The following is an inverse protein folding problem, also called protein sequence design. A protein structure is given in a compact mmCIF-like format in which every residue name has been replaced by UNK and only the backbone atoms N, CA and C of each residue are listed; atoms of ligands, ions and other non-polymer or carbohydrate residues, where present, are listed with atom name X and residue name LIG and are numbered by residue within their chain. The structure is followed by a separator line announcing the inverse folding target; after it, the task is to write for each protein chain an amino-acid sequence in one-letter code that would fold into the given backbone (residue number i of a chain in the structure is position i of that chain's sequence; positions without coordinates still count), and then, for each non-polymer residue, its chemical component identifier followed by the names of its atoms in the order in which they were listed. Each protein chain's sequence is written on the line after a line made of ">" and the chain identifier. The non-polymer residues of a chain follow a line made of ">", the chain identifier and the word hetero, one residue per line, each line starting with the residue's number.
data_IF_460892872004
#
_entry.id   IF_460892872004
#
_cell.length_a   1.000
_cell.length_b   1.000
_cell.length_c   1.000
_cell.angle_alpha   90.00
_cell.angle_beta   90.00
_cell.angle_gamma   90.00
#
_symmetry.space_group_name_H-M   'P 1'
#
loop_
_entity.id
_entity.type
_entity.pdbx_description
1 polymer ?
#
# COMPACT_ATOMS: atom_id res chain seq x y z
N UNK A 1 -9.80 -12.92 -20.67
CA UNK A 1 -8.31 -13.30 -20.38
C UNK A 1 -8.32 -13.92 -19.15
N UNK A 2 -6.86 -14.79 -19.05
CA UNK A 2 -6.80 -15.76 -17.39
C UNK A 2 -5.79 -14.01 -17.03
N UNK A 3 -6.46 -13.71 -15.64
CA UNK A 3 -5.87 -12.69 -15.00
C UNK A 3 -4.34 -12.87 -14.49
N UNK A 4 -4.05 -14.18 -14.32
CA UNK A 4 -2.68 -14.62 -13.97
C UNK A 4 -2.13 -15.52 -14.51
N UNK A 5 -0.62 -15.49 -15.13
CA UNK A 5 -0.18 -16.34 -16.16
C UNK A 5 1.07 -16.92 -14.86
N UNK A 6 1.56 -18.41 -15.04
CA UNK A 6 2.37 -19.22 -14.39
C UNK A 6 3.50 -19.81 -15.46
N UNK A 7 4.45 -20.10 -15.57
CA UNK A 7 5.44 -20.69 -16.45
C UNK A 7 5.78 -21.66 -16.00
N UNK A 8 5.95 -22.59 -16.21
CA UNK A 8 6.70 -23.90 -15.89
C UNK A 8 6.82 -25.04 -16.42
N UNK A 9 8.56 -25.87 -16.61
CA UNK A 9 8.70 -26.17 -17.82
C UNK A 9 8.53 -27.05 -18.70
N UNK A 10 8.39 -25.58 -19.48
CA UNK A 10 8.22 -25.05 -20.72
C UNK A 10 6.09 -25.46 -21.10
N UNK A 11 5.56 -25.17 -19.80
CA UNK A 11 3.91 -24.50 -20.20
C UNK A 11 3.69 -23.64 -19.10
N UNK A 12 2.72 -22.92 -20.06
CA UNK A 12 2.18 -21.93 -19.42
C UNK A 12 0.86 -22.10 -18.81
N UNK A 13 0.28 -21.56 -17.88
CA UNK A 13 -0.87 -21.96 -17.18
C UNK A 13 -1.65 -20.21 -16.74
N UNK A 14 -2.66 -20.11 -17.06
CA UNK A 14 -3.38 -19.64 -17.03
C UNK A 14 -4.90 -19.47 -15.93
N UNK A 15 -4.67 -18.71 -15.05
CA UNK A 15 -5.98 -19.21 -14.30
C UNK A 15 -7.08 -17.86 -13.88
N UNK A 16 -8.02 -18.57 -13.65
CA UNK A 16 -9.36 -17.38 -13.29
C UNK A 16 -10.39 -17.81 -12.37
N UNK A 17 -10.53 -17.35 -10.97
CA UNK A 17 -10.92 -17.83 -9.86
C UNK A 17 -13.08 -17.36 -10.40
N UNK A 18 -13.68 -18.27 -9.88
CA UNK A 18 -14.95 -17.88 -10.12
C UNK A 18 -15.41 -17.49 -8.48
N UNK A 19 -15.66 -16.47 -8.57
CA UNK A 19 -16.15 -16.54 -6.88
C UNK A 19 -17.38 -16.94 -6.25
N UNK A 20 -17.96 -17.12 -7.35
CA UNK A 20 -19.24 -17.69 -7.15
C UNK A 20 -19.16 -19.15 -6.44
N UNK A 21 -18.61 -20.13 -6.86
CA UNK A 21 -18.35 -21.29 -6.68
C UNK A 21 -17.38 -21.93 -6.40
N UNK A 22 -16.09 -20.77 -5.86
CA UNK A 22 -14.48 -21.17 -5.29
C UNK A 22 -13.92 -22.13 -6.23
N UNK A 23 -14.07 -21.50 -7.57
CA UNK A 23 -13.40 -22.70 -8.21
C UNK A 23 -12.49 -22.04 -9.13
N UNK A 24 -11.47 -22.39 -9.12
CA UNK A 24 -10.28 -22.44 -10.24
C UNK A 24 -10.28 -22.59 -11.30
N UNK A 25 -10.05 -22.03 -12.07
CA UNK A 25 -10.11 -22.21 -13.80
C UNK A 25 -8.61 -22.30 -14.20
N UNK A 26 -7.43 -23.73 -14.44
CA UNK A 26 -6.49 -23.25 -15.16
C UNK A 26 -6.79 -23.94 -16.57
N UNK A 27 -6.18 -22.59 -17.33
CA UNK A 27 -6.02 -23.17 -18.94
C UNK A 27 -4.42 -22.83 -19.64
N UNK A 28 -4.07 -24.15 -20.02
CA UNK A 28 -2.38 -23.70 -20.60
C UNK A 28 -2.02 -25.09 -21.91
N UNK A 29 -0.75 -25.52 -21.64
CA UNK A 29 -0.30 -26.11 -22.91
C UNK A 29 0.60 -26.48 -22.79
N UNK A 30 1.24 -28.15 -23.14
CA UNK A 30 2.50 -28.45 -23.15
C UNK A 30 3.46 -28.02 -24.10
N UNK A 31 4.85 -28.44 -24.11
CA UNK A 31 6.24 -27.83 -24.85
C UNK A 31 5.84 -28.44 -26.28
N UNK A 32 4.67 -29.41 -26.26
CA UNK A 32 4.01 -29.87 -27.57
C UNK A 32 2.84 -29.49 -28.21
N UNK A 33 3.07 -28.49 -27.41
CA UNK A 33 1.50 -27.49 -27.69
C UNK A 33 0.05 -28.40 -27.64
N UNK A 34 0.01 -29.14 -26.95
CA UNK A 34 -1.21 -29.78 -26.23
C UNK A 34 -1.61 -29.23 -25.60
N UNK A 35 -3.34 -28.74 -25.69
CA UNK A 35 -4.02 -28.03 -24.75
C UNK A 35 -4.78 -28.61 -23.60
N UNK A 36 -4.46 -28.09 -22.36
CA UNK A 36 -4.86 -28.17 -21.07
C UNK A 36 -6.51 -27.53 -20.51
N UNK A 37 -7.41 -28.23 -19.89
CA UNK A 37 -7.86 -27.33 -18.64
C UNK A 37 -8.20 -27.98 -17.87
N UNK A 38 -8.40 -26.98 -16.49
CA UNK A 38 -7.91 -27.91 -15.42
C UNK A 38 -9.15 -26.92 -14.33
N UNK A 39 -9.84 -27.99 -13.64
CA UNK A 39 -10.63 -27.55 -12.50
C UNK A 39 -10.08 -28.25 -11.16
N UNK A 40 -9.83 -27.48 -9.94
CA UNK A 40 -9.98 -27.78 -8.70
C UNK A 40 -10.41 -27.35 -7.63
N UNK A 41 -10.61 -27.56 -6.49
CA UNK A 41 -10.78 -26.96 -5.72
C UNK A 41 -9.73 -27.02 -4.18
N UNK A 42 -9.89 -26.94 -3.43
CA UNK A 42 -9.16 -26.63 -2.08
C UNK A 42 -9.74 -27.70 -1.45
N UNK A 43 -8.65 -28.33 -0.59
CA UNK A 43 -8.99 -29.48 -0.09
C UNK A 43 -8.25 -29.29 1.65
N UNK A 44 -7.78 -28.04 1.80
CA UNK A 44 -7.96 -27.35 2.74
C UNK A 44 -7.51 -25.79 2.99
N UNK A 45 -7.08 -25.54 3.89
CA UNK A 45 -6.96 -23.43 3.37
C UNK A 45 -5.59 -23.56 2.81
N UNK A 46 -4.44 -24.92 2.63
CA UNK A 46 -3.61 -24.55 2.14
C UNK A 46 -3.08 -25.11 0.97
N UNK A 47 -3.76 -26.14 0.73
CA UNK A 47 -3.45 -27.39 -0.01
C UNK A 47 -5.15 -27.25 -1.38
N UNK A 48 -4.74 -26.90 -2.58
CA UNK A 48 -5.67 -26.98 -3.30
C UNK A 48 -4.93 -27.93 -4.52
N UNK A 49 -6.27 -28.69 -5.14
CA UNK A 49 -5.72 -29.78 -6.25
C UNK A 49 -6.92 -29.39 -7.49
N UNK A 50 -6.22 -29.63 -8.39
CA UNK A 50 -6.42 -29.58 -9.92
C UNK A 50 -6.86 -30.80 -10.31
N UNK A 51 -8.02 -31.07 -11.56
CA UNK A 51 -7.44 -32.31 -11.93
C UNK A 51 -7.87 -31.47 -13.71
N UNK A 52 -6.69 -32.00 -14.09
CA UNK A 52 -6.46 -31.59 -15.70
C UNK A 52 -7.00 -32.66 -16.60
N UNK A 53 -8.02 -32.29 -17.93
CA UNK A 53 -8.48 -33.06 -18.94
C UNK A 53 -8.01 -32.74 -19.96
N UNK A 54 -7.91 -33.79 -20.65
CA UNK A 54 -7.78 -33.53 -23.04
C UNK A 54 -9.22 -32.92 -23.06
N UNK A 55 -8.97 -32.31 -24.76
CA UNK A 55 -10.09 -32.03 -24.96
C UNK A 55 -11.25 -32.89 -25.29
N UNK A 56 -10.92 -34.19 -25.06
CA UNK A 56 -11.99 -35.11 -25.06
C UNK A 56 -12.64 -35.52 -23.45
N UNK A 57 -12.17 -34.47 -22.29
CA UNK A 57 -12.35 -34.84 -20.79
C UNK A 57 -12.24 -35.64 -20.50
N UNK A 58 -10.52 -36.74 -20.89
CA UNK A 58 -9.99 -37.31 -20.24
C UNK A 58 -9.27 -37.05 -19.23
N UNK A 59 -9.16 -37.45 -17.99
CA UNK A 59 -8.20 -37.08 -17.03
C UNK A 59 -6.75 -37.42 -17.55
N UNK A 60 -5.85 -36.48 -17.76
CA UNK A 60 -4.33 -36.54 -17.95
C UNK A 60 -3.57 -36.48 -17.03
N UNK A 61 -3.29 -35.48 -16.08
CA UNK A 61 -2.86 -34.98 -15.07
C UNK A 61 -3.99 -34.49 -13.31
N UNK A 62 -3.38 -34.75 -12.37
CA UNK A 62 -3.64 -34.27 -10.82
C UNK A 62 -2.48 -33.42 -10.76
N UNK A 63 -2.97 -32.32 -10.56
CA UNK A 63 -1.77 -31.31 -9.73
C UNK A 63 -1.98 -30.48 -8.41
N UNK A 64 -1.44 -30.62 -7.35
CA UNK A 64 -1.79 -30.64 -6.07
C UNK A 64 -0.77 -29.05 -5.83
N UNK A 65 -1.17 -28.29 -5.32
CA UNK A 65 -0.59 -27.04 -5.22
C UNK A 65 -0.91 -26.41 -3.47
N UNK A 66 0.52 -26.85 -2.74
CA UNK A 66 0.33 -26.69 -1.32
C UNK A 66 1.27 -25.24 -1.28
N UNK A 67 0.15 -24.18 -0.66
CA UNK A 67 0.35 -22.35 -0.46
C UNK A 67 1.66 -22.62 0.98
N UNK A 68 2.47 -22.45 0.96
CA UNK A 68 3.68 -22.22 2.12
C UNK A 68 2.86 -20.67 2.70
N UNK A 69 2.94 -19.57 1.87
CA UNK A 69 2.29 -18.87 1.98
C UNK A 69 1.36 -18.07 0.58
N UNK A 70 1.72 -16.55 0.81
CA UNK A 70 0.66 -15.91 -0.19
C UNK A 70 1.48 -16.06 -2.01
N UNK A 71 2.78 -15.87 -1.14
CA UNK A 71 3.51 -15.70 -2.51
C UNK A 71 4.38 -17.06 -2.76
N UNK A 72 4.19 -18.37 -2.21
CA UNK A 72 5.07 -19.21 -2.41
C UNK A 72 4.07 -20.61 -2.32
N UNK A 73 4.34 -20.99 -3.10
CA UNK A 73 3.71 -22.37 -3.30
C UNK A 73 4.40 -23.51 -4.29
N UNK A 74 4.26 -24.49 -2.83
CA UNK A 74 4.91 -25.99 -3.73
C UNK A 74 3.73 -26.45 -4.64
N UNK A 75 4.27 -26.86 -6.08
CA UNK A 75 3.28 -27.37 -6.86
C UNK A 75 3.90 -29.21 -7.08
N UNK A 76 2.56 -29.94 -7.44
CA UNK A 76 3.44 -31.35 -7.55
C UNK A 76 2.45 -31.94 -8.60
N UNK A 77 2.75 -32.24 -9.72
CA UNK A 77 1.91 -32.91 -11.10
C UNK A 77 2.14 -34.50 -10.73
N UNK A 78 0.72 -35.74 -10.75
CA UNK A 78 0.91 -36.69 -10.82
C UNK A 78 -0.24 -37.52 -11.59
N UNK A 79 0.36 -38.73 -12.46
CA UNK A 79 -0.33 -39.40 -13.16
C UNK A 79 -1.84 -39.53 -12.24
N UNK A 80 -2.48 -40.82 -13.70
CA UNK A 80 -3.82 -41.16 -13.07
C UNK A 80 -3.20 -42.55 -12.00
N UNK A 81 -2.41 -42.98 -11.47
CA UNK A 81 -2.12 -43.58 -10.86
C UNK A 81 -1.17 -43.32 -9.70
N UNK A 82 -1.56 -42.03 -9.21
CA UNK A 82 -0.75 -41.04 -8.20
C UNK A 82 0.77 -41.31 -8.28
N UNK A 83 1.67 -41.72 -9.27
CA UNK A 83 2.52 -41.41 -9.15
C UNK A 83 3.31 -40.02 -9.15
N UNK A 84 3.78 -39.56 -9.00
CA UNK A 84 4.86 -38.37 -9.03
C UNK A 84 5.30 -37.73 -9.91
N UNK A 85 4.99 -37.27 -10.73
CA UNK A 85 5.61 -36.79 -12.19
C UNK A 85 6.46 -35.81 -12.30
N UNK A 86 6.50 -34.32 -11.46
CA UNK A 86 7.19 -33.57 -11.42
C UNK A 86 7.06 -32.61 -9.86
N UNK A 87 7.58 -32.38 -9.17
CA UNK A 87 7.84 -31.14 -8.34
C UNK A 87 8.26 -29.86 -8.11
N UNK A 88 7.89 -28.85 -8.38
CA UNK A 88 8.39 -27.42 -8.19
C UNK A 88 7.60 -26.42 -7.11
N UNK A 89 8.60 -25.58 -7.24
CA UNK A 89 8.33 -23.95 -5.98
C UNK A 89 8.31 -22.72 -6.99
N UNK A 90 7.10 -22.27 -6.76
CA UNK A 90 6.34 -20.92 -7.76
C UNK A 90 6.39 -20.08 -6.33
N UNK A 91 7.78 -18.81 -6.85
CA UNK A 91 7.58 -17.83 -5.79
C UNK A 91 7.13 -16.32 -7.00
N UNK A 92 5.84 -15.79 -6.21
CA UNK A 92 5.74 -14.34 -6.91
C UNK A 92 6.69 -13.97 -6.95
N UNK A 93 7.03 -13.02 -8.02
CA UNK A 93 8.09 -11.75 -7.71
C UNK A 93 8.05 -11.01 -8.90
N UNK A 94 7.22 -9.57 -8.73
CA UNK A 94 6.72 -8.91 -9.41
C UNK A 94 7.41 -8.22 -9.73
N UNK A 95 7.40 -6.99 -10.75
CA UNK A 95 8.71 -6.13 -11.20
C UNK A 95 8.51 -4.60 -10.47
N UNK A 96 9.38 -4.00 -10.22
CA UNK A 96 9.17 -2.94 -9.31
C UNK A 96 9.72 -1.49 -9.97
N UNK A 97 9.89 -1.53 -11.31
CA UNK A 97 10.40 -0.29 -12.33
C UNK A 97 9.09 0.50 -11.93
N UNK A 98 7.85 0.78 -11.37
CA UNK A 98 6.66 1.32 -11.57
C UNK A 98 7.08 2.08 -9.84
N UNK A 99 7.69 2.34 -9.27
CA UNK A 99 8.26 2.96 -8.02
C UNK A 99 6.79 2.53 -6.53
N UNK A 100 6.22 1.50 -6.64
CA UNK A 100 4.80 1.69 -6.34
C UNK A 100 5.00 1.30 -4.85
N UNK A 101 4.49 2.28 -3.66
CA UNK A 101 4.34 2.00 -2.27
C UNK A 101 3.51 1.44 -1.42
N UNK A 102 3.60 1.31 -0.29
CA UNK A 102 2.29 0.81 0.27
C UNK A 102 2.63 1.47 2.02
N UNK A 103 1.09 2.35 2.51
CA UNK A 103 1.55 2.08 4.05
C UNK A 103 0.88 0.61 4.72
N UNK A 104 1.53 0.57 5.43
CA UNK A 104 1.64 -0.79 6.81
C UNK A 104 0.16 -0.67 7.53
N UNK A 105 -0.48 0.56 7.73
CA UNK A 105 -1.77 0.20 8.07
C UNK A 105 -2.91 -0.32 7.17
N UNK A 106 -2.36 -0.97 5.80
CA UNK A 106 -3.09 -2.19 5.27
C UNK A 106 -2.81 -3.71 5.53
N UNK A 107 -1.56 -3.82 6.50
CA UNK A 107 -1.40 -5.06 6.74
C UNK A 107 -0.73 -4.93 8.25
N UNK A 108 -1.70 -3.98 9.16
CA UNK A 108 -1.16 -3.57 9.92
C UNK A 108 -1.32 -5.22 11.33
N UNK A 109 -2.31 -5.70 11.21
CA UNK A 109 -2.33 -7.37 11.81
C UNK A 109 -1.52 -8.49 11.59
N UNK A 110 -1.14 -8.00 10.38
CA UNK A 110 0.24 -9.58 10.05
C UNK A 110 1.22 -8.35 10.31
N UNK A 111 1.55 -7.26 9.87
CA UNK A 111 2.70 -6.70 10.82
C UNK A 111 3.22 -6.66 12.08
N UNK A 112 1.69 -6.56 12.98
CA UNK A 112 1.94 -6.58 14.53
C UNK A 112 2.37 -8.89 14.64
N UNK A 113 1.58 -9.68 14.13
CA UNK A 113 1.95 -10.83 13.99
C UNK A 113 3.60 -11.52 13.70
N UNK A 114 4.22 -10.86 11.97
CA UNK A 114 5.50 -11.44 11.92
C UNK A 114 5.35 -10.21 10.96
N UNK A 115 6.43 -9.51 11.03
CA UNK A 115 6.75 -8.08 10.21
C UNK A 115 7.86 -8.91 9.46
N UNK A 116 8.85 -9.50 9.64
CA UNK A 116 9.46 -10.20 8.24
C UNK A 116 9.24 -10.78 7.29
N UNK A 117 8.08 -11.66 7.42
CA UNK A 117 7.37 -12.28 6.38
C UNK A 117 6.59 -11.70 5.89
N UNK A 118 6.00 -10.74 6.20
CA UNK A 118 5.25 -9.65 5.63
C UNK A 118 5.95 -8.32 4.75
N UNK A 119 6.75 -8.25 5.02
CA UNK A 119 7.62 -7.47 4.10
C UNK A 119 8.22 -8.18 3.42
N UNK A 120 8.80 -9.48 3.42
CA UNK A 120 8.86 -10.55 2.29
C UNK A 120 7.80 -10.85 1.32
N UNK A 121 6.57 -11.07 1.94
CA UNK A 121 5.43 -11.21 0.86
C UNK A 121 5.04 -9.87 0.40
N UNK A 122 5.22 -8.49 0.98
CA UNK A 122 5.58 -7.41 0.32
C UNK A 122 6.36 -6.67 -1.18
N UNK A 123 7.58 -7.43 -0.71
CA UNK A 123 8.61 -7.31 -1.77
C UNK A 123 8.37 -8.11 -2.67
N UNK A 124 7.69 -9.53 -2.41
CA UNK A 124 7.94 -10.61 -4.42
C UNK A 124 6.71 -9.97 -4.78
N UNK A 125 5.55 -9.24 -4.40
CA UNK A 125 4.36 -8.67 -4.84
C UNK A 125 4.49 -7.68 -5.82
N UNK A 126 5.87 -6.49 -5.42
CA UNK A 126 6.57 -5.78 -6.34
C UNK A 126 6.12 -4.76 -5.68
N UNK A 127 5.74 -4.27 -4.27
CA UNK A 127 6.20 -2.76 -3.53
C UNK A 127 7.52 -2.68 -3.93
N UNK A 128 8.15 -1.34 -3.90
CA UNK A 128 9.15 -0.84 -4.10
C UNK A 128 9.75 -0.53 -2.93
N UNK A 129 8.47 0.41 -1.96
CA UNK A 129 9.33 1.34 -0.53
C UNK A 129 7.46 0.97 0.34
N UNK A 130 7.94 1.42 1.47
CA UNK A 130 6.62 1.23 2.76
C UNK A 130 6.61 2.83 3.45
N UNK A 131 5.68 2.85 3.82
CA UNK A 131 5.23 3.73 4.80
C UNK A 131 4.74 3.47 6.11
N UNK A 132 5.31 3.50 7.32
CA UNK A 132 4.86 3.12 8.43
C UNK A 132 3.69 3.95 8.99
N UNK A 133 2.82 3.13 9.63
CA UNK A 133 1.84 3.82 9.95
C UNK A 133 1.68 4.80 11.98
N UNK A 134 2.40 3.68 12.84
CA UNK A 134 3.14 4.24 13.37
C UNK A 134 4.40 4.31 14.04
N UNK A 135 5.31 5.56 14.53
CA UNK A 135 6.22 5.38 15.23
C UNK A 135 6.12 5.40 16.69
N UNK A 136 6.46 4.76 17.26
CA UNK A 136 6.38 4.48 19.10
C UNK A 136 7.50 3.32 19.46
N UNK A 137 7.51 3.92 21.17
CA UNK A 137 8.59 4.74 21.70
C UNK A 137 9.77 4.13 21.24
N UNK A 138 10.07 4.76 20.32
CA UNK A 138 11.41 4.99 19.51
C UNK A 138 12.16 3.50 18.89
N UNK A 139 10.58 3.02 18.26
CA UNK A 139 10.91 2.11 16.95
C UNK A 139 10.10 1.94 15.96
N UNK A 140 9.58 0.81 15.41
CA UNK A 140 9.09 0.98 14.68
C UNK A 140 8.25 -0.95 14.84
N UNK A 141 7.33 -1.64 14.77
CA UNK A 141 6.49 -2.77 15.04
C UNK A 141 7.45 -3.19 15.94
N UNK A 142 7.83 -3.11 17.15
CA UNK A 142 9.03 -4.03 17.88
C UNK A 142 10.44 -3.92 17.45
N UNK A 143 10.88 -2.97 16.65
CA UNK A 143 12.31 -2.85 16.66
C UNK A 143 12.80 -1.74 16.50
N UNK A 144 14.32 -1.50 16.46
CA UNK A 144 14.93 -0.08 16.62
C UNK A 144 14.80 0.46 15.04
N UNK A 145 15.25 1.56 15.08
CA UNK A 145 14.98 2.33 13.48
C UNK A 145 16.20 1.36 12.39
N UNK A 146 17.11 1.06 12.95
CA UNK A 146 18.29 0.50 11.98
C UNK A 146 17.95 -0.65 11.78
N UNK A 147 17.15 -1.92 12.84
CA UNK A 147 16.84 -3.12 12.69
C UNK A 147 15.21 -3.24 11.72
N UNK A 148 14.77 -2.24 11.90
CA UNK A 148 13.71 -2.26 11.10
C UNK A 148 13.53 -1.93 9.29
N UNK A 149 14.52 -0.89 9.45
CA UNK A 149 15.37 -0.30 7.92
C UNK A 149 15.80 -1.53 7.29
N UNK A 150 16.76 -2.52 7.97
CA UNK A 150 17.50 -3.58 7.57
C UNK A 150 16.43 -4.50 7.17
N UNK A 151 15.45 -4.80 8.17
CA UNK A 151 14.68 -6.25 7.54
C UNK A 151 13.52 -5.86 6.15
N UNK A 152 12.84 -4.34 6.34
CA UNK A 152 12.69 -3.53 4.72
C UNK A 152 13.28 -3.97 3.77
N UNK A 153 15.04 -3.67 3.49
CA UNK A 153 15.93 -3.98 2.87
C UNK A 153 15.94 -5.21 2.72
N UNK A 154 16.10 -5.85 3.41
CA UNK A 154 15.89 -7.53 3.21
C UNK A 154 15.06 -7.86 2.43
N UNK A 155 13.71 -7.25 2.60
CA UNK A 155 12.59 -7.86 1.93
C UNK A 155 12.75 -7.38 0.23
N UNK A 156 14.03 -6.82 0.15
CA UNK A 156 14.49 -5.54 -1.47
C UNK A 156 13.59 -4.52 -1.23
N UNK A 157 12.72 -3.94 -0.27
CA UNK A 157 12.03 -2.51 -0.83
C UNK A 157 13.01 -1.24 0.38
N UNK A 158 12.63 -0.43 0.18
CA UNK A 158 13.23 0.79 1.03
C UNK A 158 11.89 1.05 2.03
N UNK A 159 12.80 1.55 3.32
CA UNK A 159 12.14 2.13 4.40
C UNK A 159 11.38 3.84 3.83
N UNK A 160 10.58 4.21 3.35
CA UNK A 160 10.89 5.96 2.90
C UNK A 160 9.84 6.48 3.76
N UNK A 161 9.05 6.21 4.05
CA UNK A 161 7.89 7.33 4.85
C UNK A 161 7.88 6.71 6.49
N UNK A 162 7.18 7.55 7.47
CA UNK A 162 6.61 7.15 8.39
C UNK A 162 5.23 8.00 8.60
N UNK A 163 4.71 7.71 8.93
CA UNK A 163 3.26 8.19 9.73
C UNK A 163 3.64 8.18 11.21
N UNK A 164 3.52 9.20 11.82
CA UNK A 164 4.20 10.14 12.82
C UNK A 164 3.30 11.31 13.50
N UNK A 165 3.12 11.01 15.13
CA UNK A 165 1.92 11.77 15.38
C UNK A 165 2.89 12.13 16.51
N UNK A 166 2.33 13.31 16.68
CA UNK A 166 2.59 14.32 18.27
C UNK A 166 1.78 15.65 18.36
N UNK A 167 0.71 15.52 19.21
CA UNK A 167 0.38 17.02 19.68
C UNK A 167 0.35 17.45 20.67
N UNK A 168 1.29 18.59 20.87
CA UNK A 168 1.72 19.46 22.55
C UNK A 168 0.25 19.87 23.21
N UNK A 169 0.41 19.62 24.19
CA UNK A 169 -0.78 20.18 25.20
C UNK A 169 -1.03 21.82 24.70
N UNK A 170 0.53 22.43 24.84
CA UNK A 170 0.48 23.52 24.29
C UNK A 170 1.40 23.90 22.60
N UNK A 171 1.14 24.31 22.00
CA UNK A 171 1.85 24.46 20.37
C UNK A 171 2.69 25.80 20.25
N UNK A 172 2.67 26.53 21.59
CA UNK A 172 3.99 27.84 21.67
C UNK A 172 5.45 27.26 22.81
N UNK A 173 4.62 25.91 23.38
CA UNK A 173 6.09 25.53 24.53
C UNK A 173 6.99 24.74 23.01
N UNK A 174 7.81 25.59 23.07
CA UNK A 174 9.35 25.14 22.24
C UNK A 174 10.01 24.52 22.31
N UNK A 175 10.08 24.54 24.10
CA UNK A 175 10.84 23.53 24.48
C UNK A 175 10.33 22.07 24.48
N UNK A 176 8.95 21.71 24.79
CA UNK A 176 8.53 20.40 24.70
C UNK A 176 8.51 19.71 23.12
N UNK A 177 8.35 20.57 22.39
CA UNK A 177 7.69 20.29 20.72
C UNK A 177 9.84 19.95 20.15
N UNK A 178 10.69 20.84 20.40
CA UNK A 178 12.09 20.70 20.57
C UNK A 178 12.52 19.69 21.19
N UNK A 179 11.96 19.06 22.34
CA UNK A 179 12.92 17.72 23.13
C UNK A 179 12.41 16.56 22.19
N UNK A 180 10.59 16.38 22.00
CA UNK A 180 10.04 15.13 21.13
C UNK A 180 10.67 15.15 19.75
N UNK A 181 10.39 16.33 18.90
CA UNK A 181 10.57 16.60 17.51
C UNK A 181 12.22 16.46 17.32
N UNK A 182 13.45 16.71 17.85
CA UNK A 182 14.64 16.49 17.87
C UNK A 182 14.95 14.85 18.11
N UNK A 183 14.68 14.07 19.09
CA UNK A 183 14.55 12.75 19.34
C UNK A 183 14.04 12.22 18.40
N UNK A 184 12.90 12.18 17.85
CA UNK A 184 12.08 11.50 16.75
C UNK A 184 12.25 11.83 15.25
N UNK A 185 12.99 13.01 14.87
CA UNK A 185 13.81 13.14 14.03
C UNK A 185 14.97 12.17 13.79
N UNK A 186 15.88 12.15 14.63
CA UNK A 186 17.05 11.55 14.63
C UNK A 186 16.85 9.98 14.52
N UNK A 187 16.20 9.57 15.35
CA UNK A 187 15.44 8.06 15.05
C UNK A 187 15.11 7.91 13.33
N UNK A 188 14.23 8.63 12.85
CA UNK A 188 13.92 8.49 11.54
C UNK A 188 14.75 8.55 10.66
N UNK A 189 16.20 9.57 10.69
CA UNK A 189 16.97 9.52 10.05
C UNK A 189 17.51 8.65 10.20
N UNK A 190 18.37 7.36 11.57
CA UNK A 190 18.76 6.28 11.50
C UNK A 190 18.19 5.56 10.80
N UNK A 191 16.69 5.35 10.27
CA UNK A 191 15.78 4.68 9.80
C UNK A 191 15.60 4.60 8.28
N UNK A 192 16.41 5.73 8.09
CA UNK A 192 16.66 6.12 6.44
C UNK A 192 15.58 6.66 5.84
N UNK A 193 14.60 7.02 6.74
CA UNK A 193 13.44 7.48 6.00
C UNK A 193 13.49 9.25 4.84
N UNK A 194 13.02 9.37 4.35
CA UNK A 194 12.89 10.48 3.20
C UNK A 194 12.09 11.80 3.89
N UNK A 195 11.19 11.03 4.59
CA UNK A 195 9.65 12.06 5.24
C UNK A 195 9.23 11.58 6.21
N UNK A 196 8.58 12.51 7.34
CA UNK A 196 7.79 12.34 8.32
C UNK A 196 6.06 12.77 7.62
N UNK A 197 5.15 11.70 7.46
CA UNK A 197 4.04 12.21 7.51
C UNK A 197 3.20 11.93 9.10
N UNK A 198 1.70 12.87 8.98
CA UNK A 198 1.01 13.09 9.89
C UNK A 198 0.05 13.74 9.74
N UNK A 199 -1.64 13.27 10.81
CA UNK A 199 -2.80 13.40 10.55
C UNK A 199 -3.04 14.43 12.08
N UNK A 200 -4.40 14.84 11.71
CA UNK A 200 -5.02 15.29 12.45
C UNK A 200 -6.66 14.76 13.19
N UNK A 201 -6.48 14.07 14.22
CA UNK A 201 -7.52 13.23 15.08
C UNK A 201 -9.08 13.96 15.26
N UNK A 202 -7.76 15.20 16.13
CA UNK A 202 -8.72 16.60 16.47
C UNK A 202 -9.24 18.15 15.97
N UNK A 203 -9.55 17.54 14.55
CA UNK A 203 -10.06 18.79 13.68
C UNK A 203 -11.73 18.79 14.25
N UNK A 204 -12.48 17.76 14.68
CA UNK A 204 -14.21 17.95 14.88
C UNK A 204 -13.73 19.05 16.07
N UNK A 205 -13.04 19.05 16.83
CA UNK A 205 -12.86 20.04 17.93
C UNK A 205 -12.59 21.36 17.71
N UNK A 206 -12.14 21.64 16.62
CA UNK A 206 -11.72 23.44 16.07
C UNK A 206 -12.90 23.63 15.84
N UNK A 207 -12.92 25.25 16.46
CA UNK A 207 -13.64 26.19 16.58
C UNK A 207 -13.63 27.39 15.90
N UNK A 208 -12.47 28.21 16.04
CA UNK A 208 -12.49 29.10 15.82
C UNK A 208 -10.54 29.44 14.34
N UNK A 209 -10.97 30.21 14.06
CA UNK A 209 -9.80 30.44 12.89
C UNK A 209 -8.32 30.18 14.17
N UNK A 210 -8.03 31.05 15.26
CA UNK A 210 -7.04 31.18 15.65
C UNK A 210 -6.26 29.78 16.43
N UNK A 211 -7.45 28.85 16.44
CA UNK A 211 -6.84 27.22 16.82
C UNK A 211 -6.22 26.78 15.49
N UNK A 212 -6.69 27.34 13.99
CA UNK A 212 -6.50 26.65 12.73
C UNK A 212 -4.61 27.23 12.92
N UNK A 213 -4.88 28.47 13.33
CA UNK A 213 -3.84 29.39 12.87
C UNK A 213 -2.68 28.92 13.59
N UNK A 214 -3.16 28.33 15.55
CA UNK A 214 -2.04 27.65 16.35
C UNK A 214 -1.73 26.45 15.76
N UNK A 215 -2.01 25.36 14.83
CA UNK A 215 -2.08 23.97 14.26
C UNK A 215 -0.86 24.46 13.19
N UNK A 216 -1.21 25.60 12.14
CA UNK A 216 -0.40 26.36 11.33
C UNK A 216 0.62 26.55 11.30
N UNK A 217 1.13 27.28 12.39
CA UNK A 217 1.81 27.91 13.33
C UNK A 217 2.90 26.61 13.61
N UNK A 218 2.29 25.69 14.86
CA UNK A 218 3.18 23.85 14.67
C UNK A 218 3.79 23.94 13.69
N UNK A 219 2.96 23.47 12.63
CA UNK A 219 3.51 22.46 11.79
C UNK A 219 4.32 23.65 10.86
N UNK A 220 4.20 24.60 10.45
CA UNK A 220 5.99 25.17 10.39
C UNK A 220 7.01 25.00 10.87
N UNK A 221 6.56 25.16 12.61
CA UNK A 221 8.09 25.02 13.61
C UNK A 221 8.58 23.34 13.19
N UNK A 222 7.90 22.47 12.51
CA UNK A 222 7.94 21.15 12.76
C UNK A 222 8.55 20.72 11.15
N UNK A 223 8.16 21.30 10.53
CA UNK A 223 8.64 21.42 9.23
C UNK A 223 9.84 21.86 8.90
N UNK A 224 10.24 23.03 9.44
CA UNK A 224 11.40 23.74 9.55
C UNK A 224 12.79 22.88 10.07
N UNK A 225 12.40 22.14 11.25
CA UNK A 225 12.95 21.03 12.11
C UNK A 225 13.61 20.41 11.33
N UNK A 226 12.81 19.44 10.37
CA UNK A 226 12.66 17.78 9.49
C UNK A 226 13.96 18.77 8.26
N UNK A 227 13.37 19.75 8.04
CA UNK A 227 14.22 20.37 6.27
C UNK A 227 15.37 20.74 7.13
N UNK A 228 15.74 21.05 8.55
CA UNK A 228 16.83 21.20 8.69
C UNK A 228 18.08 20.12 8.97
N UNK A 229 16.84 19.07 8.92
CA UNK A 229 17.19 17.64 8.97
C UNK A 229 17.53 16.69 7.85
N UNK A 230 17.30 17.53 6.56
CA UNK A 230 17.51 16.56 5.30
C UNK A 230 15.77 15.74 5.33
N UNK A 231 15.03 15.83 5.91
CA UNK A 231 13.85 15.41 6.22
C UNK A 231 12.10 16.20 5.68
N UNK A 232 11.26 15.56 5.06
CA UNK A 232 10.22 16.40 4.44
C UNK A 232 9.20 16.15 5.58
N UNK A 233 8.47 17.24 6.18
CA UNK A 233 7.40 16.97 7.11
C UNK A 233 6.15 16.92 6.20
N UNK A 234 4.88 15.69 6.24
CA UNK A 234 4.07 16.20 5.25
C UNK A 234 2.91 15.63 6.00
N UNK A 235 1.66 16.61 5.35
CA UNK A 235 0.43 16.52 6.63
C UNK A 235 -0.47 15.48 5.03
N UNK A 236 -1.06 14.41 6.17
CA UNK A 236 -1.91 13.66 5.27
C UNK A 236 -3.14 13.95 5.98
N UNK A 237 -4.34 14.01 4.79
CA UNK A 237 -5.66 14.21 5.01
C UNK A 237 -6.78 12.85 5.27
N UNK A 238 -7.39 13.63 6.03
CA UNK A 238 -9.23 12.37 6.04
C UNK A 238 -10.03 13.39 5.11
N UNK A 239 -11.70 12.94 5.65
CA UNK A 239 -12.63 13.78 5.34
C UNK A 239 -13.03 14.97 6.13
N UNK A 240 -12.41 14.76 7.53
CA UNK A 240 -12.63 15.68 8.78
C UNK A 240 -11.53 17.43 8.05
N UNK A 241 -10.60 17.13 7.55
CA UNK A 241 -10.26 18.19 6.47
C UNK A 241 -11.20 19.52 6.17
N UNK A 242 -12.21 18.58 5.34
CA UNK A 242 -12.60 19.55 4.54
C UNK A 242 -13.74 20.12 5.29
N UNK A 243 -14.46 19.92 6.76
CA UNK A 243 -15.11 20.62 7.26
C UNK A 243 -14.74 21.96 7.35
N UNK A 244 -15.80 22.98 7.90
CA UNK A 244 -15.64 24.66 7.98
C UNK A 244 -15.51 24.60 9.28
N UNK A 245 -14.41 25.53 9.52
CA UNK A 245 -14.56 26.62 10.96
C UNK A 245 -14.55 27.86 10.82
N UNK A 246 -15.66 28.46 11.02
CA UNK A 246 -15.50 29.93 11.22
C UNK A 246 -15.97 30.33 9.44
N UNK A 247 -16.56 29.52 8.64
CA UNK A 247 -17.17 29.95 6.93
C UNK A 247 -15.50 29.34 6.04
N UNK A 248 -14.81 28.99 6.74
CA UNK A 248 -13.46 28.63 5.88
C UNK A 248 -13.14 27.06 6.25
N UNK A 249 -13.07 26.26 4.97
CA UNK A 249 -12.57 24.85 4.75
C UNK A 249 -11.01 24.55 5.67
N UNK A 250 -11.07 23.59 6.38
CA UNK A 250 -9.72 23.55 7.26
C UNK A 250 -8.51 23.11 6.33
N UNK A 251 -8.63 22.11 5.43
CA UNK A 251 -7.66 22.29 4.34
C UNK A 251 -7.20 23.26 3.38
N UNK A 252 -8.31 24.34 3.01
CA UNK A 252 -7.75 25.25 2.13
C UNK A 252 -7.01 26.43 3.46
N UNK A 253 -7.38 26.14 4.35
CA UNK A 253 -6.54 26.93 5.37
C UNK A 253 -4.75 26.80 5.73
N UNK A 254 -4.86 25.04 6.10
CA UNK A 254 -3.55 24.85 6.17
C UNK A 254 -2.68 24.67 4.96
N UNK A 255 -3.67 24.84 3.51
CA UNK A 255 -3.07 24.62 2.53
C UNK A 255 -2.60 26.28 2.22
N UNK A 256 -3.07 27.44 2.34
CA UNK A 256 -2.63 28.46 2.40
C UNK A 256 -1.80 29.31 3.69
N UNK A 257 -1.69 28.91 4.93
CA UNK A 257 -1.13 28.98 6.11
C UNK A 257 0.16 28.27 6.55
N UNK A 258 0.63 27.75 5.79
CA UNK A 258 2.00 26.69 5.57
C UNK A 258 2.57 27.28 4.88
N UNK A 259 3.96 26.91 5.31
CA UNK A 259 4.63 27.34 4.50
C UNK A 259 5.26 26.36 3.65
N UNK A 260 5.29 26.41 1.95
CA UNK A 260 5.71 25.48 1.53
C UNK A 260 6.99 25.10 1.17
N UNK A 261 7.45 25.58 1.51
CA UNK A 261 9.93 24.88 1.64
C UNK A 261 9.36 24.31 3.00
N UNK A 262 8.84 24.18 4.22
CA UNK A 262 8.57 23.44 5.52
C UNK A 262 7.20 22.31 5.43
N UNK A 263 6.29 22.43 4.88
CA UNK A 263 5.31 21.78 5.10
C UNK A 263 4.39 21.02 3.64
N UNK A 264 4.64 19.94 3.15
CA UNK A 264 3.86 19.34 1.96
C UNK A 264 2.78 18.59 2.27
N UNK A 265 2.22 18.00 1.37
CA UNK A 265 0.85 17.44 1.87
C UNK A 265 1.03 16.11 1.06
N UNK A 266 0.41 15.00 1.79
CA UNK A 266 -0.04 13.88 1.00
C UNK A 266 -1.28 13.76 0.79
N UNK A 267 -2.24 13.51 -0.12
CA UNK A 267 -3.45 13.55 -0.61
C UNK A 267 -4.03 12.50 -0.66
N UNK A 268 -4.83 12.08 0.11
CA UNK A 268 -5.83 10.51 0.20
C UNK A 268 -6.67 10.84 -0.73
N UNK A 269 -6.80 10.35 -1.46
CA UNK A 269 -8.10 10.57 -2.81
C UNK A 269 -8.76 9.75 -2.59
N UNK A 270 -9.45 8.84 -1.59
CA UNK A 270 -10.46 8.31 -1.05
C UNK A 270 -10.98 9.33 -0.25
N UNK A 271 -10.39 9.79 0.92
CA UNK A 271 -11.15 10.74 1.52
C UNK A 271 -11.37 12.34 1.22
N UNK A 272 -10.93 12.52 0.40
CA UNK A 272 -11.24 13.95 -0.57
C UNK A 272 -12.21 13.61 -1.07
N UNK A 273 -12.46 12.58 -1.90
CA UNK A 273 -13.96 12.02 -2.83
C UNK A 273 -15.49 11.62 -1.07
N UNK A 274 -14.45 11.05 0.12
CA UNK A 274 -15.35 11.36 0.80
C UNK A 274 -15.78 12.43 2.01
N UNK A 275 -15.11 13.47 1.27
CA UNK A 275 -15.19 14.85 2.10
C UNK A 275 -15.97 15.75 0.76
N UNK A 276 -16.21 15.15 -0.17
CA UNK A 276 -17.27 15.99 -1.04
C UNK A 276 -16.39 16.63 -1.70
N UNK A 277 -15.31 16.78 -2.08
CA UNK A 277 -14.44 17.53 -2.75
C UNK A 277 -13.73 16.70 -4.12
N UNK A 278 -13.35 17.40 -5.07
CA UNK A 278 -13.17 16.65 -6.01
C UNK A 278 -11.02 17.09 -6.03
N UNK A 279 -10.25 15.73 -5.89
CA UNK A 279 -9.23 16.31 -5.99
C UNK A 279 -8.46 17.03 -6.86
N UNK A 280 -8.80 17.08 -8.10
CA UNK A 280 -8.21 17.38 -9.16
C UNK A 280 -8.22 19.00 -9.25
N UNK A 281 -9.02 19.42 -8.58
CA UNK A 281 -9.56 20.76 -7.86
C UNK A 281 -8.42 21.50 -7.32
N UNK A 282 -8.20 20.57 -5.98
CA UNK A 282 -6.92 21.40 -5.30
C UNK A 282 -5.67 21.00 -6.01
N UNK A 283 -5.40 19.91 -6.75
CA UNK A 283 -4.20 20.11 -7.52
C UNK A 283 -3.77 21.55 -8.24
N UNK A 284 -5.32 21.57 -9.12
CA UNK A 284 -5.10 23.01 -9.95
C UNK A 284 -4.92 24.20 -8.79
N UNK A 285 -5.39 24.48 -7.83
CA UNK A 285 -5.50 24.98 -7.16
C UNK A 285 -4.20 25.86 -6.01
N UNK A 286 -3.66 24.29 -5.91
CA UNK A 286 -2.41 24.30 -4.94
C UNK A 286 -0.99 23.54 -5.72
N UNK A 287 -0.96 24.22 -6.96
CA UNK A 287 0.38 23.10 -7.84
C UNK A 287 1.54 22.85 -7.17
N UNK A 288 2.24 21.56 -6.73
CA UNK A 288 3.26 20.85 -5.94
C UNK A 288 3.19 20.80 -4.94
N UNK A 289 2.04 21.30 -4.34
CA UNK A 289 1.75 21.07 -2.55
C UNK A 289 1.53 19.22 -2.13
N UNK A 290 1.40 18.87 -3.06
CA UNK A 290 0.96 17.18 -2.98
C UNK A 290 2.40 16.54 -3.25
N UNK A 291 3.04 15.83 -2.50
CA UNK A 291 4.04 15.10 -2.82
C UNK A 291 3.87 13.74 -3.04
N UNK A 292 3.14 13.50 -2.21
CA UNK A 292 2.82 11.74 -1.94
C UNK A 292 1.51 11.80 -2.66
N UNK A 293 0.75 10.70 -2.90
CA UNK A 293 -0.78 10.52 -2.87
C UNK A 293 -1.22 8.49 -2.04
N UNK A 294 -2.16 9.24 -1.02
CA UNK A 294 -2.28 7.25 -1.17
C UNK A 294 -3.81 6.96 -1.90
N UNK A 295 -3.15 6.25 -2.62
CA UNK A 295 -4.57 5.65 -3.78
C UNK A 295 -4.93 4.55 -3.06
N UNK A 296 -6.19 4.77 -2.47
CA UNK A 296 -6.90 4.08 -1.63
C UNK A 296 -8.61 3.81 -2.16
N UNK A 297 -9.43 2.92 -2.05
CA UNK A 297 -10.87 3.01 -2.33
C UNK A 297 -11.87 2.42 -1.03
N UNK A 298 -12.90 2.55 -1.20
CA UNK A 298 -13.81 2.12 0.10
C UNK A 298 -13.13 0.41 0.49
N UNK A 299 -12.62 -0.41 -0.37
CA UNK A 299 -12.23 -1.73 -0.13
C UNK A 299 -11.27 -2.47 -1.31
N UNK A 300 -10.89 -2.97 -1.51
CA UNK A 300 -10.26 -3.28 -2.98
C UNK A 300 -9.93 -2.39 -4.08
N UNK A 301 -8.90 -1.78 -4.16
CA UNK A 301 -8.58 -0.75 -5.32
C UNK A 301 -9.16 -0.95 -6.29
N UNK A 302 -10.06 0.35 -6.73
CA UNK A 302 -10.67 -0.07 -8.33
C UNK A 302 -11.96 -1.11 -8.67
N UNK A 303 -12.34 -1.46 -7.46
CA UNK A 303 -13.59 -2.28 -7.67
C UNK A 303 -15.24 -1.63 -7.02
N UNK A 304 -14.49 -0.20 -6.39
CA UNK A 304 -15.69 0.38 -5.86
C UNK A 304 -16.95 1.26 -7.01
N UNK A 305 -15.88 1.66 -8.01
CA UNK A 305 -16.21 2.46 -9.81
C UNK A 305 -16.56 4.06 -8.86
N UNK A 306 -16.63 4.75 -7.67
CA UNK A 306 -16.81 5.79 -7.14
C UNK A 306 -15.86 6.93 -7.51
N UNK A 307 -14.41 6.21 -7.60
CA UNK A 307 -13.46 7.29 -8.15
C UNK A 307 -12.90 6.82 -9.12
N UNK A 308 -12.58 8.28 -10.27
CA UNK A 308 -12.05 7.88 -11.50
C UNK A 308 -10.39 8.11 -11.02
N UNK A 309 -9.94 7.13 -10.66
CA UNK A 309 -8.22 7.33 -10.63
C UNK A 309 -7.39 7.71 -11.73
N UNK A 310 -8.21 7.08 -12.94
CA UNK A 310 -7.51 7.34 -14.30
C UNK A 310 -7.64 9.07 -14.62
N UNK A 311 -8.83 9.18 -14.71
CA UNK A 311 -8.69 11.32 -14.53
C UNK A 311 -7.86 11.93 -13.81
N UNK A 312 -7.72 11.30 -12.45
CA UNK A 312 -6.70 11.71 -11.47
C UNK A 312 -5.49 11.95 -11.66
N UNK A 313 -4.71 10.25 -12.20
CA UNK A 313 -3.62 10.05 -12.38
C UNK A 313 -3.13 11.16 -13.89
N UNK A 314 -3.66 11.82 -14.19
CA UNK A 314 -3.26 13.11 -15.38
C UNK A 314 -2.83 13.88 -14.92
N UNK A 315 -3.31 14.71 -13.35
CA UNK A 315 -2.44 15.63 -12.92
C UNK A 315 -1.06 15.03 -11.69
N UNK A 316 -0.77 13.78 -11.93
CA UNK A 316 0.61 13.94 -11.03
C UNK A 316 1.60 14.51 -11.16
N UNK A 317 1.89 15.54 -12.22
CA UNK A 317 2.53 16.57 -12.68
C UNK A 317 2.60 17.93 -12.12
N UNK A 318 1.11 18.35 -12.27
CA UNK A 318 0.71 19.65 -11.56
C UNK A 318 0.40 19.58 -10.26
N UNK A 319 0.20 17.97 -9.12
CA UNK A 319 -0.21 18.07 -7.83
C UNK A 319 1.42 18.10 -7.44
N UNK A 320 2.46 17.83 -7.91
CA UNK A 320 3.85 17.50 -7.72
C UNK A 320 4.17 16.42 -7.07
N UNK A 321 3.59 15.59 -7.38
CA UNK A 321 3.44 14.20 -6.60
C UNK A 321 4.86 13.31 -7.45
N UNK A 322 5.27 12.40 -5.84
CA UNK A 322 7.20 11.96 -5.97
C UNK A 322 7.07 10.62 -6.09
N UNK A 323 5.68 10.72 -4.49
CA UNK A 323 5.67 9.04 -4.16
C UNK A 323 3.72 8.81 -4.22
N UNK A 324 3.89 7.46 -4.73
CA UNK A 324 2.37 6.62 -5.30
C UNK A 324 2.05 5.64 -4.21
N UNK A 325 1.34 5.75 -2.76
CA UNK A 325 1.26 4.64 -1.84
C UNK A 325 0.11 4.22 -1.84
N UNK A 326 -0.23 2.87 -2.10
CA UNK A 326 -1.54 1.85 -1.85
C UNK A 326 -2.18 2.28 -0.46
N UNK A 327 -2.64 1.62 -0.49
CA UNK A 327 -3.53 1.54 1.16
C UNK A 327 -5.23 1.31 0.99
N UNK A 328 -5.21 0.17 2.23
CA UNK A 328 -6.76 -0.53 1.84
C UNK A 328 -6.56 -0.47 3.20
N UNK A 329 -8.14 -0.09 3.56
CA UNK A 329 -8.33 -0.46 5.17
C UNK A 329 -9.14 -1.22 5.99
N UNK A 330 -10.42 -1.76 4.55
CA UNK A 330 -11.32 -2.55 4.56
C UNK A 330 -11.14 -3.52 3.80
N UNK A 331 -11.79 -5.30 3.99
CA UNK A 331 -11.28 -5.95 3.06
C UNK A 331 -12.70 -6.76 2.87
N UNK A 332 -12.55 -7.08 1.22
CA UNK A 332 -13.60 -8.46 1.38
C UNK A 332 -12.96 -9.86 1.44
N UNK A 333 -11.63 -9.43 1.23
CA UNK A 333 -10.25 -10.83 1.78
C UNK A 333 -9.54 -11.13 2.83
N UNK A 334 -8.51 -11.46 3.01
CA UNK A 334 -7.59 -11.59 3.57
C UNK A 334 -6.55 -10.43 2.85
N UNK A 335 -6.61 -9.28 4.05
CA UNK A 335 -5.28 -8.45 3.74
C UNK A 335 -4.11 -8.32 2.64
N UNK A 336 -3.54 -9.26 2.98
CA UNK A 336 -2.60 -9.87 1.67
C UNK A 336 -2.63 -10.08 0.29
N UNK A 337 -4.09 -10.46 0.22
CA UNK A 337 -4.64 -11.06 -0.89
C UNK A 337 -5.15 -9.22 -1.27
N UNK A 338 -6.00 -8.70 -0.81
CA UNK A 338 -6.24 -7.73 -1.28
C UNK A 338 -5.29 -6.60 -1.47
N UNK A 339 -3.83 -6.48 -0.49
CA UNK A 339 -3.16 -5.28 -0.98
C UNK A 339 -2.30 -5.72 -2.82
N UNK A 340 -2.46 -7.12 -2.38
CA UNK A 340 -1.79 -7.87 -3.92
C UNK A 340 -2.32 -7.27 -5.01
N UNK A 341 -4.59 -6.95 -4.53
CA UNK A 341 -4.92 -6.82 -5.70
C UNK A 341 -4.87 -5.15 -6.20
N UNK A 342 -4.64 -4.63 -5.14
CA UNK A 342 -4.15 -2.98 -4.89
C UNK A 342 -2.90 -2.67 -6.05
N UNK A 343 -1.71 -3.37 -5.65
CA UNK A 343 -0.39 -3.46 -6.12
C UNK A 343 -0.95 -3.87 -7.88
N UNK A 344 -1.76 -4.85 -8.15
CA UNK A 344 -2.02 -5.22 -9.58
C UNK A 344 -2.60 -4.05 -10.29
N UNK A 345 -4.07 -3.13 -9.21
CA UNK A 345 -4.28 -2.40 -10.31
C UNK A 345 -3.65 -0.94 -10.18
N UNK A 346 -2.64 -0.22 -9.40
CA UNK A 346 -1.86 0.28 -9.40
C UNK A 346 -0.91 0.29 -11.02
N UNK A 347 -0.47 -0.97 -10.48
CA UNK A 347 0.87 -0.82 -11.83
C UNK A 347 0.09 -1.30 -13.15
N UNK A 348 -1.09 -1.94 -13.11
CA UNK A 348 -1.12 -2.80 -14.63
C UNK A 348 -2.38 -1.54 -15.18
N UNK A 349 -3.23 -0.93 -14.42
CA UNK A 349 -4.61 0.16 -14.75
C UNK A 349 -4.01 1.67 -15.11
N UNK A 350 -2.85 1.77 -13.79
CA UNK A 350 -3.11 3.08 -13.52
C UNK A 350 -1.89 4.00 -13.86
N UNK A 351 -0.70 3.33 -13.85
CA UNK A 351 0.83 3.67 -14.24
C UNK A 351 0.59 3.42 -15.98
N UNK A 352 -0.06 3.40 -16.51
CA UNK A 352 0.11 2.35 -18.32
C UNK A 352 1.14 3.19 -18.73
#
# INVERSE_FOLDING_TARGET
>A
MPKHFLKINNHNIGYHVNSVTDTVFAAGHNAGGIFFTGKGKFSSENHWTMQDKDLNGNKTMKVDFNFQNYTDVILEGFDNENHSLWKTRYIKNNPKDKNIGIQLVSVHDDMLKNPEETLTQLGRMGYSYVETFVYKNGGFYGQSPEQFRATVEKSGMKFLGSMTFFDPEDKNDDAAINVWWNKTIQDHKIAGVEYLSTSNSKLKGIKTIKELQEYCNYYNKVGKLCKKNGLKFVYHNHADEFLKVEGVTVYDYFLQNTNPDYVYFQSDLYWMQRGGVNPIDYFKTYPNRFISWHVKDYKELGESGKIDFKDIFNYQKIAGVQYILSEVEDYSFPSLYSVGLAWDNVYYELLK
#
